data_IF_858121123888
#
_entry.id   IF_858121123888
#
_cell.length_a   1.000
_cell.length_b   1.000
_cell.length_c   1.000
_cell.angle_alpha   90.00
_cell.angle_beta   90.00
_cell.angle_gamma   90.00
#
_symmetry.space_group_name_H-M   'P 1'
#
loop_
_entity.id
_entity.type
_entity.pdbx_description
1 polymer ?
#
# COMPACT_ATOMS: atom_id res chain seq x y z
N UNK A 1 -15.08 -1.76 7.65
CA UNK A 1 -14.95 -1.54 6.06
C UNK A 1 -15.38 -2.63 4.89
N UNK A 2 -16.58 -2.41 4.34
CA UNK A 2 -16.99 -3.46 3.72
C UNK A 2 -15.98 -2.82 2.11
N UNK A 3 -16.09 -3.96 1.38
CA UNK A 3 -15.84 -3.53 -0.18
C UNK A 3 -16.54 -1.89 -0.94
N UNK A 4 -17.84 -1.45 -0.31
CA UNK A 4 -17.85 -0.11 -1.18
C UNK A 4 -17.64 0.77 -0.36
N UNK A 5 -17.79 0.57 1.30
CA UNK A 5 -16.96 1.62 1.94
C UNK A 5 -15.10 1.80 0.96
N UNK A 6 -14.81 0.76 0.98
CA UNK A 6 -13.53 1.18 0.37
C UNK A 6 -12.99 1.84 -0.96
N UNK A 7 -13.90 1.12 -2.20
CA UNK A 7 -14.54 1.98 -3.11
C UNK A 7 -14.50 3.44 -3.29
N UNK A 8 -15.47 3.71 -2.10
CA UNK A 8 -16.11 5.22 -1.81
C UNK A 8 -14.54 5.33 -1.29
N UNK A 9 -13.87 5.51 -0.24
CA UNK A 9 -12.06 5.91 0.24
C UNK A 9 -11.54 5.90 -0.54
N UNK A 10 -11.46 5.12 -1.49
CA UNK A 10 -10.51 4.74 -2.53
C UNK A 10 -10.17 5.99 -3.67
N UNK A 11 -11.77 6.73 -4.21
CA UNK A 11 -12.22 7.37 -5.15
C UNK A 11 -11.56 8.96 -4.14
N UNK A 12 -12.17 9.10 -3.11
CA UNK A 12 -11.70 10.08 -2.13
C UNK A 12 -10.35 10.04 -1.98
N UNK A 13 -9.56 9.14 -1.92
CA UNK A 13 -7.99 9.18 -2.14
C UNK A 13 -7.62 9.40 -2.80
N UNK A 14 -7.78 9.73 -4.40
CA UNK A 14 -7.33 9.67 -5.43
C UNK A 14 -7.57 11.26 -5.97
N UNK A 15 -8.95 11.67 -5.73
CA UNK A 15 -9.38 13.45 -5.62
C UNK A 15 -8.56 13.97 -4.68
N UNK A 16 -8.21 13.70 -3.83
CA UNK A 16 -7.12 13.93 -2.68
C UNK A 16 -5.94 14.34 -2.91
N UNK A 17 -5.21 13.11 -3.30
CA UNK A 17 -3.90 12.93 -4.37
C UNK A 17 -3.62 13.71 -5.92
N UNK A 18 -5.13 14.02 -6.31
CA UNK A 18 -4.53 15.66 -7.64
C UNK A 18 -4.21 16.58 -6.62
N UNK A 19 -4.36 16.96 -5.69
CA UNK A 19 -3.52 18.26 -5.16
C UNK A 19 -2.79 18.33 -5.01
N UNK A 20 -1.73 16.86 -5.08
CA UNK A 20 -0.40 17.05 -4.95
C UNK A 20 0.56 16.57 -6.00
N UNK A 21 0.88 17.39 -6.40
CA UNK A 21 1.54 17.02 -7.95
C UNK A 21 3.17 16.17 -7.67
N UNK A 22 3.27 15.54 -6.82
CA UNK A 22 4.21 14.56 -6.18
C UNK A 22 3.82 13.25 -5.61
N UNK A 23 2.61 13.11 -5.72
CA UNK A 23 2.04 12.07 -5.27
C UNK A 23 0.87 11.23 -6.31
N UNK A 24 1.00 10.01 -6.71
CA UNK A 24 0.79 9.67 -7.79
C UNK A 24 -0.19 8.33 -7.20
N UNK A 25 -1.62 8.80 -7.29
CA UNK A 25 -2.28 7.49 -6.85
C UNK A 25 -3.46 7.40 -8.01
N UNK A 26 -3.22 6.30 -8.25
CA UNK A 26 -3.94 5.69 -9.72
C UNK A 26 -4.88 5.19 -9.58
N UNK A 27 -6.67 5.30 -9.54
CA UNK A 27 -7.67 3.83 -9.29
C UNK A 27 -7.36 3.39 -10.69
N UNK A 28 -7.70 2.27 -10.36
CA UNK A 28 -7.43 1.03 -11.77
C UNK A 28 -8.30 0.54 -10.92
N UNK A 29 -9.32 0.67 -11.40
CA UNK A 29 -10.71 -0.76 -10.58
C UNK A 29 -10.45 -2.06 -11.27
N UNK A 30 -10.49 -3.11 -9.81
CA UNK A 30 -10.70 -3.35 -8.35
C UNK A 30 -9.62 -2.45 -7.06
N UNK A 31 -8.32 -2.00 -8.00
CA UNK A 31 -7.67 -1.36 -6.68
C UNK A 31 -6.88 0.00 -6.94
N UNK A 32 -6.05 0.05 -6.34
CA UNK A 32 -5.41 1.39 -6.14
C UNK A 32 -3.81 1.15 -6.67
N UNK A 33 -3.44 1.78 -7.32
CA UNK A 33 -2.00 1.95 -7.64
C UNK A 33 -0.91 3.26 -7.13
N UNK A 34 -0.03 2.94 -6.70
CA UNK A 34 1.09 3.76 -6.66
C UNK A 34 2.15 3.69 -6.67
N UNK A 35 3.18 4.81 -7.02
CA UNK A 35 4.53 5.04 -7.51
C UNK A 35 5.30 5.83 -6.22
N UNK A 36 5.91 5.37 -5.27
CA UNK A 36 6.42 6.32 -4.49
C UNK A 36 8.07 5.85 -3.82
N UNK A 37 8.81 6.70 -3.46
CA UNK A 37 10.00 6.59 -3.76
C UNK A 37 10.30 6.73 -2.19
N UNK A 38 11.37 5.06 -1.39
CA UNK A 38 11.74 5.45 -0.09
C UNK A 38 13.05 6.08 -0.09
N UNK A 39 13.34 6.51 1.51
CA UNK A 39 14.52 7.46 1.84
C UNK A 39 15.76 6.80 1.26
N UNK A 40 15.93 5.51 0.59
CA UNK A 40 16.66 4.66 0.31
C UNK A 40 17.01 5.08 -1.44
N UNK A 41 15.75 5.53 -2.13
CA UNK A 41 15.82 6.15 -3.46
C UNK A 41 15.26 4.92 -4.67
N UNK A 42 14.80 3.38 -3.59
CA UNK A 42 13.70 2.42 -4.46
C UNK A 42 12.68 3.18 -4.10
N UNK A 43 12.47 2.96 -5.84
CA UNK A 43 10.94 3.21 -6.79
C UNK A 43 10.24 1.72 -5.84
N UNK A 44 8.94 2.21 -5.21
CA UNK A 44 8.45 1.02 -5.27
C UNK A 44 6.92 0.83 -5.72
N UNK A 45 6.56 0.36 -6.44
CA UNK A 45 5.24 0.05 -6.81
C UNK A 45 4.39 -1.15 -5.93
N UNK A 46 3.13 0.08 -5.46
CA UNK A 46 2.54 -0.20 -4.61
C UNK A 46 0.85 -0.48 -4.94
N UNK A 47 0.58 -1.84 -5.11
CA UNK A 47 -1.03 -2.21 -5.54
C UNK A 47 -1.76 -2.34 -3.88
N UNK A 48 -2.89 -1.69 -3.95
CA UNK A 48 -3.97 -2.24 -2.62
C UNK A 48 -5.11 -2.80 -3.30
N UNK A 49 -5.63 -4.03 -2.70
CA UNK A 49 -6.62 -4.68 -3.41
C UNK A 49 -7.51 -4.56 -1.86
N UNK A 50 -8.64 -4.49 -2.28
CA UNK A 50 -9.77 -5.09 -1.15
C UNK A 50 -10.12 -6.54 -0.87
N UNK A 51 -9.46 -7.52 -0.06
CA UNK A 51 -9.43 -8.95 0.18
C UNK A 51 -11.03 -9.13 0.61
N UNK A 52 -11.81 -9.74 0.37
CA UNK A 52 -13.03 -10.09 0.42
C UNK A 52 -13.07 -11.25 1.42
N UNK A 53 -12.56 -11.83 1.49
CA UNK A 53 -12.60 -13.19 2.62
C UNK A 53 -11.87 -12.48 4.00
N UNK A 54 -10.93 -11.61 4.08
CA UNK A 54 -10.66 -10.95 5.26
C UNK A 54 -11.43 -9.95 5.44
N UNK A 55 -12.05 -8.88 5.08
CA UNK A 55 -12.81 -7.75 4.67
C UNK A 55 -11.77 -6.89 4.89
N UNK A 56 -11.05 -6.49 4.73
CA UNK A 56 -9.81 -5.28 4.80
C UNK A 56 -9.01 -5.21 3.21
N UNK A 57 -7.95 -4.09 3.48
CA UNK A 57 -7.73 -3.37 1.97
C UNK A 57 -6.23 -4.26 2.68
N UNK A 58 -5.27 -4.90 1.38
CA UNK A 58 -4.06 -5.35 1.54
C UNK A 58 -3.47 -4.65 0.42
N UNK A 59 -1.98 -4.77 1.35
CA UNK A 59 -0.75 -3.96 0.16
C UNK A 59 -0.19 -4.95 -0.47
N UNK A 60 0.10 -4.80 -1.80
CA UNK A 60 0.84 -5.71 -2.54
C UNK A 60 2.32 -4.46 -2.55
N UNK A 61 3.59 -4.70 -2.98
CA UNK A 61 4.29 -4.06 -3.25
C UNK A 61 5.36 -4.81 -4.11
N UNK A 62 6.38 -3.84 -4.54
CA UNK A 62 7.75 -4.04 -5.31
C UNK A 62 8.62 -3.45 -5.96
N UNK A 63 9.78 -3.75 -5.88
CA UNK A 63 10.73 -2.98 -6.32
C UNK A 63 10.70 -2.93 -8.11
N UNK A 64 10.96 -1.47 -8.47
CA UNK A 64 10.48 -1.05 -9.79
C UNK A 64 12.07 -1.12 -10.96
N UNK A 65 13.37 -0.05 -10.07
CA UNK A 65 14.11 0.46 -10.71
C UNK A 65 15.37 -0.14 -10.00
N UNK A 66 15.29 -1.32 -9.20
CA UNK A 66 16.16 -2.15 -8.73
C UNK A 66 15.97 -3.61 -9.13
N UNK A 67 16.70 -4.82 -9.29
CA UNK A 67 16.97 -5.83 -8.91
C UNK A 67 17.03 -6.66 -8.02
N UNK A 68 16.49 -6.87 -6.83
CA UNK A 68 16.38 -7.26 -5.48
C UNK A 68 16.43 -8.38 -5.00
N UNK A 69 17.22 -9.60 -4.56
CA UNK A 69 17.21 -10.57 -4.04
C UNK A 69 16.02 -10.53 -2.82
N UNK A 70 15.68 -11.69 -2.44
CA UNK A 70 14.41 -11.34 -1.07
C UNK A 70 15.36 -11.02 0.01
N UNK A 71 16.28 -11.60 0.49
CA UNK A 71 16.94 -11.17 1.84
C UNK A 71 17.53 -9.65 1.52
N UNK A 72 17.57 -8.68 0.41
CA UNK A 72 18.04 -7.37 0.16
C UNK A 72 17.21 -6.61 0.56
N UNK A 73 15.76 -6.81 -0.18
CA UNK A 73 14.17 -6.82 0.10
C UNK A 73 13.80 -6.65 1.73
N UNK A 74 13.78 -7.26 2.48
CA UNK A 74 14.14 -7.62 3.50
C UNK A 74 14.73 -6.61 4.37
N UNK A 75 15.92 -6.25 3.91
CA UNK A 75 16.73 -5.01 4.36
C UNK A 75 16.19 -3.51 4.16
N UNK A 76 14.82 -3.59 3.46
CA UNK A 76 14.16 -2.62 3.50
C UNK A 76 13.49 -2.08 4.18
N UNK A 77 12.69 -2.92 4.90
CA UNK A 77 11.22 -3.32 5.50
C UNK A 77 11.77 -2.80 7.00
N UNK A 78 11.17 -1.89 6.91
CA UNK A 78 11.20 -0.91 8.43
C UNK A 78 10.25 -1.50 9.84
N UNK A 79 9.06 -2.57 8.71
CA UNK A 79 8.05 -2.85 10.09
C UNK A 79 7.01 -3.85 9.73
N UNK A 80 6.77 -4.60 10.16
CA UNK A 80 5.82 -5.90 10.34
C UNK A 80 6.60 -7.10 9.20
N UNK A 81 8.21 -7.32 9.70
CA UNK A 81 8.87 -7.95 8.75
C UNK A 81 8.22 -9.24 8.61
N UNK A 82 7.94 -9.73 9.66
CA UNK A 82 7.05 -11.29 9.88
C UNK A 82 5.75 -11.84 9.54
N UNK A 83 5.25 -10.59 8.75
CA UNK A 83 4.15 -10.57 8.00
C UNK A 83 4.00 -9.93 6.59
N UNK A 84 5.18 -9.95 6.34
CA UNK A 84 5.64 -9.53 4.83
C UNK A 84 6.20 -11.18 4.13
N UNK A 85 5.07 -11.37 2.93
CA UNK A 85 6.09 -12.60 2.40
C UNK A 85 5.35 -12.26 0.91
N UNK A 86 6.67 -13.16 0.18
CA UNK A 86 6.44 -13.55 -1.39
C UNK A 86 5.38 -13.90 -1.35
N UNK A 87 4.27 -12.89 -2.91
CA UNK A 87 3.04 -13.71 -3.05
C UNK A 87 2.63 -13.00 -4.82
N UNK A 88 1.92 -13.49 -5.57
CA UNK A 88 1.76 -13.23 -6.55
C UNK A 88 0.46 -11.99 -6.69
N UNK A 89 0.34 -11.28 -7.14
CA UNK A 89 -0.55 -10.15 -7.98
C UNK A 89 -1.74 -10.82 -8.09
N UNK A 90 -2.72 -10.70 -7.21
CA UNK A 90 -4.15 -11.76 -8.31
C UNK A 90 -4.19 -11.56 -9.57
N UNK A 91 -4.22 -10.20 -9.67
CA UNK A 91 -5.18 -9.76 -11.12
C UNK A 91 -3.55 -10.48 -12.47
N UNK A 92 -2.67 -10.41 -12.14
CA UNK A 92 -1.62 -10.34 -13.17
C UNK A 92 -0.66 -11.68 -12.84
N UNK A 93 -0.71 -12.14 -11.43
CA UNK A 93 -0.05 -13.57 -11.26
C UNK A 93 1.90 -12.83 -11.48
N UNK A 94 1.82 -11.73 -11.14
CA UNK A 94 3.48 -11.12 -11.24
C UNK A 94 3.64 -11.51 -9.74
N UNK A 95 5.29 -11.72 -9.90
CA UNK A 95 5.72 -11.69 -8.09
C UNK A 95 5.53 -10.42 -7.82
N UNK A 96 4.84 -10.34 -6.49
CA UNK A 96 5.26 -9.42 -5.46
C UNK A 96 5.56 -9.71 -4.06
N UNK A 97 5.71 -8.59 -3.34
CA UNK A 97 5.38 -8.85 -1.81
C UNK A 97 4.53 -8.64 -0.91
N UNK A 98 3.59 -9.21 -0.31
CA UNK A 98 2.52 -8.99 0.64
C UNK A 98 2.71 -8.18 1.54
N UNK A 99 1.67 -7.30 2.76
CA UNK A 99 1.69 -7.54 3.53
C UNK A 99 0.33 -8.33 4.50
N UNK A 100 0.75 -9.41 4.35
CA UNK A 100 -0.46 -10.18 5.30
C UNK A 100 -1.98 -9.80 5.74
N UNK A 101 -3.26 -10.25 5.42
CA UNK A 101 -4.35 -9.52 5.68
C UNK A 101 -4.77 -9.34 6.85
N UNK A 102 -4.21 -10.38 8.01
CA UNK A 102 -4.19 -10.30 9.62
C UNK A 102 -3.86 -9.25 9.91
N UNK A 103 -2.06 -8.97 9.14
CA UNK A 103 -1.78 -7.12 10.08
C UNK A 103 -2.51 -6.52 9.59
N UNK A 104 -2.75 -6.30 8.43
CA UNK A 104 -3.27 -5.31 7.45
C UNK A 104 -5.01 -5.41 8.35
N UNK A 105 -5.56 -5.91 8.95
CA UNK A 105 -6.54 -6.18 9.61
C UNK A 105 -6.59 -5.21 10.73
N UNK A 106 -5.65 -5.55 11.27
CA UNK A 106 -5.48 -4.82 13.53
C UNK A 106 -5.01 -3.81 12.87
N UNK A 107 -3.95 -3.25 11.55
CA UNK A 107 -3.54 -1.68 11.43
C UNK A 107 -4.96 -1.03 10.69
N UNK A 108 -6.10 -1.54 10.19
CA UNK A 108 -7.71 -1.30 9.64
C UNK A 108 -8.48 -0.52 11.08
N UNK A 109 -8.33 -1.94 11.86
CA UNK A 109 -9.09 -2.14 12.97
C UNK A 109 -8.75 -0.48 13.91
N UNK A 110 -7.50 -0.12 13.72
CA UNK A 110 -6.78 0.85 14.84
C UNK A 110 -6.84 2.18 14.10
N UNK A 111 -6.84 2.30 12.86
CA UNK A 111 -6.19 3.31 12.03
C UNK A 111 -8.53 4.56 11.59
N UNK A 112 -9.21 3.19 11.50
CA UNK A 112 -10.36 3.67 11.60
C UNK A 112 -10.91 4.00 9.83
N UNK A 113 -9.83 4.13 9.00
CA UNK A 113 -9.94 4.75 7.32
C UNK A 113 -8.44 4.20 6.91
N UNK A 114 -9.12 4.44 5.13
CA UNK A 114 -8.43 3.84 4.16
C UNK A 114 -6.97 5.01 4.12
N UNK A 115 -7.07 6.29 4.23
CA UNK A 115 -5.81 6.99 4.31
C UNK A 115 -4.72 7.12 5.22
N UNK A 116 -5.79 6.54 6.31
CA UNK A 116 -4.54 6.55 7.88
C UNK A 116 -4.37 4.91 7.91
N UNK A 117 -4.81 4.05 7.07
CA UNK A 117 -4.61 2.67 7.21
C UNK A 117 -3.10 2.74 6.01
N UNK A 118 -3.28 3.47 5.14
CA UNK A 118 -2.82 3.69 4.02
C UNK A 118 -0.95 4.14 4.27
N UNK A 119 -1.15 5.16 5.24
CA UNK A 119 0.21 6.05 5.87
C UNK A 119 0.47 4.93 7.11
N UNK A 120 0.08 4.27 7.53
CA UNK A 120 0.56 3.53 8.49
C UNK A 120 1.69 1.70 7.97
N UNK A 121 0.77 1.51 6.87
CA UNK A 121 1.20 0.14 6.44
C UNK A 121 2.50 0.71 5.10
N UNK A 122 2.36 2.03 4.40
CA UNK A 122 3.43 2.50 3.77
C UNK A 122 4.88 2.57 4.50
N UNK A 123 5.06 2.99 6.02
CA UNK A 123 6.07 3.31 6.40
C UNK A 123 6.67 1.90 7.01
N UNK A 124 6.10 0.67 6.67
CA UNK A 124 6.13 -0.71 6.28
C UNK A 124 7.63 -0.46 5.12
N UNK A 125 7.36 -0.29 4.26
CA UNK A 125 8.79 -0.26 3.59
C UNK A 125 9.52 1.27 3.28
N UNK A 126 9.06 1.84 4.66
CA UNK A 126 9.92 3.30 4.41
C UNK A 126 9.56 4.44 3.98
N UNK A 127 8.27 4.62 3.58
CA UNK A 127 7.77 5.48 2.31
C UNK A 127 6.75 6.31 3.61
N UNK A 128 6.67 7.58 3.32
CA UNK A 128 5.53 8.48 4.04
C UNK A 128 4.71 9.37 3.16
N UNK A 129 3.72 9.65 3.41
CA UNK A 129 2.49 10.48 2.09
C UNK A 129 3.14 11.82 3.11
N UNK A 130 2.90 12.95 2.07
CA UNK A 130 3.08 14.19 2.31
C UNK A 130 1.93 14.29 3.64
N UNK A 131 2.18 14.98 4.48
CA UNK A 131 1.51 15.65 5.82
C UNK A 131 0.04 16.58 5.45
N UNK A 132 0.09 17.12 4.38
CA UNK A 132 -0.76 17.75 4.12
C UNK A 132 -1.67 17.13 3.51
N UNK A 133 -1.72 15.96 2.99
CA UNK A 133 -2.85 15.17 2.99
C UNK A 133 -3.79 14.59 3.82
N UNK A 134 -3.59 15.21 5.36
CA UNK A 134 -4.11 14.65 6.27
C UNK A 134 -5.26 16.06 6.78
N UNK A 135 -4.72 17.13 6.45
CA UNK A 135 -5.20 18.62 6.96
C UNK A 135 -6.50 19.12 6.26
N UNK A 136 -7.14 18.25 5.79
CA UNK A 136 -8.49 18.53 4.58
C UNK A 136 -9.79 17.68 4.87
#
# INVERSE_FOLDING_TARGET
>A
MDNLDFDKQADELVEKAMQYPGLQIIRCYPFLKLYLFSENNIEWEIVIYYHIGYRVPVMYFRCRNLILAFYEVMDQIKQFKEFITPEELPTTGQPFYVLHPCRSKELLDISGSLLSWLSITLQAIGVSLPLSIYIQ
#
